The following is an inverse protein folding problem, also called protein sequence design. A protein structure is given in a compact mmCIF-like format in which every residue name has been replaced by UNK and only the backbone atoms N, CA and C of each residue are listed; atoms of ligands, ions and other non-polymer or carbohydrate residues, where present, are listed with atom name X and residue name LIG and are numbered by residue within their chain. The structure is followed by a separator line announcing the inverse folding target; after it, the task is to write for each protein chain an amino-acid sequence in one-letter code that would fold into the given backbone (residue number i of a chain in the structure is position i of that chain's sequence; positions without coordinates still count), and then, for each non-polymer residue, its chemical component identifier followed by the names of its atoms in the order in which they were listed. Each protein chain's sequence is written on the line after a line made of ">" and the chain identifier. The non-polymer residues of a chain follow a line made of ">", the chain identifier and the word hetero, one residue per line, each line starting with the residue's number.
data_IF_596571431619
#
_entry.id   IF_596571431619
#
_cell.length_a   1.000
_cell.length_b   1.000
_cell.length_c   1.000
_cell.angle_alpha   90.00
_cell.angle_beta   90.00
_cell.angle_gamma   90.00
#
_symmetry.space_group_name_H-M   'P 1'
#
loop_
_entity.id
_entity.type
_entity.pdbx_description
1 polymer ?
#
# COMPACT_ATOMS: atom_id res chain seq x y z
N UNK A 1 0.49 -7.77 -2.29
CA UNK A 1 -0.18 -6.19 -2.54
C UNK A 1 0.44 -5.16 -2.01
N UNK A 2 0.13 -4.86 -0.84
CA UNK A 2 0.92 -3.82 0.01
C UNK A 2 1.61 -3.86 -0.21
N UNK A 3 2.93 -3.80 -0.28
CA UNK A 3 4.57 -3.80 -0.16
C UNK A 3 4.85 -2.64 -1.13
N UNK A 4 3.67 -3.15 -2.67
CA UNK A 4 4.25 -2.15 -4.02
C UNK A 4 3.16 -1.50 -4.18
N UNK A 5 2.04 -1.51 -3.42
CA UNK A 5 1.13 -0.28 -3.52
C UNK A 5 1.43 1.52 -3.11
N UNK A 6 0.95 1.99 -4.24
CA UNK A 6 1.69 3.59 -4.08
C UNK A 6 0.74 4.16 -4.94
N UNK A 7 -0.39 4.08 -5.24
CA UNK A 7 -1.04 4.55 -6.11
C UNK A 7 -1.56 6.17 -5.94
N UNK A 8 -1.45 6.55 -4.34
CA UNK A 8 -2.07 7.86 -3.75
C UNK A 8 -0.73 8.96 -4.39
N UNK A 9 0.13 8.90 -4.68
CA UNK A 9 1.81 9.49 -4.81
C UNK A 9 1.35 9.78 -6.40
N UNK A 10 0.87 9.09 -7.34
CA UNK A 10 0.74 8.93 -8.93
C UNK A 10 0.39 10.49 -9.09
N UNK A 11 -0.62 10.92 -8.81
CA UNK A 11 -1.29 12.03 -9.12
C UNK A 11 -0.12 13.39 -8.93
N UNK A 12 0.24 13.15 -7.49
CA UNK A 12 1.74 14.48 -7.08
C UNK A 12 2.67 14.14 -8.00
N UNK A 13 3.02 13.14 -8.49
CA UNK A 13 4.39 12.91 -9.37
C UNK A 13 3.90 13.51 -10.26
N UNK A 14 2.96 13.33 -10.95
CA UNK A 14 2.25 13.73 -12.33
C UNK A 14 2.32 15.56 -12.25
N UNK A 15 1.82 16.21 -11.04
CA UNK A 15 1.59 17.43 -11.20
C UNK A 15 3.44 17.87 -10.95
N UNK A 16 4.72 16.98 -10.42
CA UNK A 16 5.97 17.75 -10.33
C UNK A 16 6.71 17.38 -11.96
N UNK A 17 6.45 16.44 -12.47
CA UNK A 17 7.32 16.00 -13.43
C UNK A 17 6.41 16.56 -14.58
N UNK A 18 5.08 16.87 -14.57
CA UNK A 18 4.20 17.31 -15.92
C UNK A 18 3.72 16.42 -17.06
N UNK A 19 3.10 16.37 -17.96
CA UNK A 19 2.13 15.56 -18.40
C UNK A 19 2.96 15.04 -19.89
N UNK A 20 4.60 15.47 -19.36
CA UNK A 20 5.22 14.71 -21.12
C UNK A 20 5.45 13.05 -20.63
N UNK A 21 4.80 12.32 -21.19
CA UNK A 21 4.46 10.66 -21.14
C UNK A 21 5.43 9.75 -21.07
N UNK A 22 6.94 10.01 -21.68
CA UNK A 22 8.11 9.52 -21.42
C UNK A 22 8.84 9.82 -19.93
N UNK A 23 8.99 10.73 -19.43
CA UNK A 23 9.65 10.85 -18.26
C UNK A 23 8.42 10.00 -17.02
N UNK A 24 7.26 10.53 -17.14
CA UNK A 24 6.27 10.38 -16.19
C UNK A 24 6.51 8.27 -15.91
N UNK A 25 6.55 8.17 -17.11
CA UNK A 25 6.30 6.50 -17.13
C UNK A 25 8.02 5.94 -16.47
N UNK A 26 9.13 6.27 -16.99
CA UNK A 26 10.40 5.65 -16.49
C UNK A 26 10.41 6.33 -15.21
N UNK A 27 9.95 6.99 -14.39
CA UNK A 27 9.75 7.47 -13.12
C UNK A 27 8.79 6.34 -11.94
N UNK A 28 7.81 6.28 -12.79
CA UNK A 28 7.21 5.07 -12.03
C UNK A 28 7.82 3.86 -11.97
N UNK A 29 8.65 3.19 -13.55
CA UNK A 29 9.18 1.91 -13.77
C UNK A 29 10.29 2.09 -12.90
N UNK A 30 11.10 2.85 -12.96
CA UNK A 30 12.13 3.24 -11.76
C UNK A 30 12.12 3.40 -11.05
N UNK A 31 11.13 3.88 -9.98
CA UNK A 31 10.53 3.56 -8.93
C UNK A 31 10.24 2.12 -8.47
N UNK A 32 9.45 1.72 -8.86
CA UNK A 32 8.97 -0.04 -8.86
C UNK A 32 10.23 -0.69 -8.86
N UNK A 33 11.16 -0.68 -9.76
CA UNK A 33 12.32 -1.39 -10.15
C UNK A 33 13.39 -1.47 -8.64
N UNK A 34 13.48 0.18 -8.22
CA UNK A 34 14.50 0.60 -6.85
C UNK A 34 13.70 -0.24 -5.96
N UNK A 35 12.24 -0.05 -5.60
CA UNK A 35 11.74 -0.84 -4.55
C UNK A 35 11.82 -2.04 -4.47
N UNK A 36 11.98 -2.65 -5.65
CA UNK A 36 11.84 -4.20 -5.51
C UNK A 36 13.06 -4.88 -5.64
N UNK A 37 14.20 -4.26 -5.75
CA UNK A 37 15.44 -4.94 -5.37
C UNK A 37 16.03 -4.41 -4.21
N UNK A 38 15.57 -3.40 -3.53
CA UNK A 38 15.84 -3.12 -1.88
C UNK A 38 15.21 -4.31 -1.42
N UNK A 39 13.93 -4.73 -1.58
CA UNK A 39 12.88 -5.40 -0.70
C UNK A 39 13.56 -7.19 -1.13
N UNK A 40 13.78 -7.37 -2.41
CA UNK A 40 14.65 -8.43 -2.64
C UNK A 40 15.88 -8.57 -1.72
N UNK A 41 16.74 -8.15 -1.67
CA UNK A 41 18.12 -7.32 -0.72
C UNK A 41 17.76 -7.75 0.56
N UNK A 42 16.69 -7.44 1.40
CA UNK A 42 16.28 -7.19 2.55
C UNK A 42 15.95 -8.64 2.99
N UNK A 43 15.07 -9.35 2.27
CA UNK A 43 14.46 -10.64 2.34
C UNK A 43 15.99 -11.26 2.21
N UNK A 44 16.43 -11.34 1.53
CA UNK A 44 17.43 -12.65 1.65
C UNK A 44 18.49 -12.64 2.29
N UNK A 45 18.76 -11.13 2.69
CA UNK A 45 19.96 -10.70 3.78
C UNK A 45 19.43 -11.28 5.09
N UNK A 46 17.63 -11.20 5.35
CA UNK A 46 17.40 -11.12 6.83
C UNK A 46 17.04 -12.69 6.72
N UNK A 47 16.63 -13.45 6.08
CA UNK A 47 16.08 -15.02 5.81
C UNK A 47 17.21 -15.98 5.28
N UNK A 48 18.44 -15.37 4.99
CA UNK A 48 20.18 -15.91 4.70
C UNK A 48 20.57 -15.77 6.28
N UNK A 49 20.57 -14.78 7.15
CA UNK A 49 21.13 -14.73 8.85
C UNK A 49 20.49 -15.38 9.69
N UNK A 50 18.65 -15.22 9.72
CA UNK A 50 17.78 -15.53 10.66
C UNK A 50 17.55 -16.75 10.24
N UNK A 51 17.55 -17.82 8.60
CA UNK A 51 17.02 -18.96 8.89
C UNK A 51 15.34 -19.16 8.69
N UNK A 52 15.00 -20.61 9.37
CA UNK A 52 14.11 -20.63 9.73
C UNK A 52 13.08 -19.83 11.03
N UNK A 53 14.20 -18.88 12.19
CA UNK A 53 13.92 -18.18 12.88
C UNK A 53 13.55 -16.37 12.86
N UNK A 54 13.26 -16.23 11.47
CA UNK A 54 12.84 -14.91 10.98
C UNK A 54 11.81 -14.96 12.28
N UNK A 55 11.80 -13.42 12.52
CA UNK A 55 10.87 -13.10 13.38
C UNK A 55 9.41 -12.47 12.51
N UNK A 56 8.17 -12.27 13.04
CA UNK A 56 6.91 -11.71 12.19
C UNK A 56 7.56 -9.94 11.52
N UNK A 57 8.53 -9.37 12.66
CA UNK A 57 8.64 -8.21 12.23
C UNK A 57 10.20 -7.65 11.56
N UNK A 58 10.99 -9.08 11.14
CA UNK A 58 12.08 -9.43 10.82
C UNK A 58 13.19 -8.97 11.50
N UNK A 59 13.36 -7.63 11.79
CA UNK A 59 14.22 -6.60 12.75
C UNK A 59 14.63 -7.46 14.49
N UNK A 60 13.47 -7.81 14.69
CA UNK A 60 13.77 -8.48 16.17
C UNK A 60 14.44 -9.79 15.75
N UNK A 61 13.93 -10.73 15.16
CA UNK A 61 14.86 -11.99 14.47
C UNK A 61 16.84 -11.97 14.56
N UNK A 62 16.67 -10.25 14.13
CA UNK A 62 18.42 -10.29 13.75
C UNK A 62 19.17 -9.82 15.10
N UNK A 63 18.74 -9.90 16.45
CA UNK A 63 19.28 -9.00 17.52
C UNK A 63 19.90 -10.25 18.03
N UNK A 64 20.35 -11.72 17.93
CA UNK A 64 21.39 -12.53 17.72
C UNK A 64 22.42 -12.46 17.15
N UNK A 65 22.61 -11.26 16.17
CA UNK A 65 23.70 -11.58 14.92
C UNK A 65 23.76 -9.94 15.24
N UNK A 66 23.02 -9.06 15.31
CA UNK A 66 23.52 -7.54 15.00
C UNK A 66 24.10 -7.13 16.37
N UNK A 67 23.36 -7.56 17.36
CA UNK A 67 23.49 -7.35 18.82
C UNK A 67 22.19 -6.31 18.90
N UNK A 68 22.04 -5.78 20.81
CA UNK A 68 20.87 -4.69 21.02
C UNK A 68 21.15 -3.39 20.44
N UNK A 69 21.96 -3.21 20.59
CA UNK A 69 22.61 -1.24 20.03
C UNK A 69 22.01 -1.16 18.54
N UNK A 70 22.01 -2.18 17.62
CA UNK A 70 21.78 -2.07 16.44
C UNK A 70 20.34 -2.33 16.18
N UNK A 71 19.95 -3.24 17.26
CA UNK A 71 18.40 -3.49 16.88
C UNK A 71 17.58 -2.27 17.20
N UNK A 72 18.04 -1.74 18.35
CA UNK A 72 17.54 -0.32 19.01
C UNK A 72 17.55 0.87 17.95
N UNK A 73 18.79 0.83 17.42
CA UNK A 73 18.99 2.24 16.17
C UNK A 73 17.78 1.35 14.76
N UNK A 74 17.58 0.44 14.32
CA UNK A 74 16.71 -0.11 13.67
C UNK A 74 15.34 0.01 13.85
N UNK A 75 14.69 0.14 15.31
CA UNK A 75 13.86 0.56 15.65
C UNK A 75 13.57 1.98 15.63
N UNK A 76 14.14 2.75 16.11
CA UNK A 76 14.13 4.44 16.08
C UNK A 76 14.09 4.74 14.33
N UNK A 77 14.49 4.32 13.81
CA UNK A 77 14.69 4.89 11.96
C UNK A 77 13.50 4.30 11.71
N UNK A 78 12.98 2.95 11.93
CA UNK A 78 11.59 2.08 11.86
C UNK A 78 10.33 3.32 12.26
N UNK A 79 10.57 3.57 13.46
CA UNK A 79 9.09 4.40 13.68
C UNK A 79 9.59 5.67 13.39
N UNK A 80 10.92 6.58 13.13
CA UNK A 80 10.70 7.61 12.35
C UNK A 80 10.17 7.68 10.90
N UNK A 81 10.58 6.37 10.13
CA UNK A 81 10.48 6.47 8.50
C UNK A 81 8.25 6.14 8.78
N UNK A 82 8.02 5.41 9.70
CA UNK A 82 6.30 4.91 9.57
C UNK A 82 5.75 5.94 10.26
N UNK A 83 6.23 7.13 10.93
CA UNK A 83 5.74 8.31 11.79
C UNK A 83 5.86 9.55 10.06
N UNK A 84 6.83 9.66 10.03
CA UNK A 84 6.68 10.32 8.28
C UNK A 84 5.83 10.32 7.25
N UNK A 85 5.65 8.48 7.05
CA UNK A 85 4.41 8.06 6.07
C UNK A 85 2.66 8.06 6.67
N UNK A 86 3.17 8.08 8.05
CA UNK A 86 1.91 8.23 8.93
C UNK A 86 1.18 9.95 8.56
N UNK A 87 2.14 10.75 8.59
CA UNK A 87 1.99 12.20 8.23
C UNK A 87 1.55 12.49 6.76
N UNK A 88 2.17 11.91 5.86
CA UNK A 88 1.81 12.34 4.29
C UNK A 88 0.91 11.58 4.01
N UNK A 89 0.21 10.15 4.31
CA UNK A 89 -1.17 9.28 3.96
C UNK A 89 -2.18 10.40 4.77
N UNK A 90 -1.88 10.69 6.41
CA UNK A 90 -3.03 11.55 7.24
C UNK A 90 -3.20 12.42 6.48
N UNK A 91 -2.63 13.35 5.58
CA UNK A 91 -3.00 14.91 5.32
C UNK A 91 -3.52 14.25 4.17
N UNK A 92 -3.28 13.24 3.29
CA UNK A 92 -3.90 12.93 1.86
C UNK A 92 -5.30 12.87 2.33
N UNK A 93 -6.06 11.43 3.60
CA UNK A 93 -7.29 11.46 3.76
C UNK A 93 -7.49 12.77 4.47
N UNK A 94 -7.18 13.45 4.97
CA UNK A 94 -7.76 14.64 5.23
C UNK A 94 -8.09 15.57 4.49
N UNK A 95 -6.98 15.49 3.02
CA UNK A 95 -7.64 16.33 2.01
C UNK A 95 -9.08 15.68 1.44
N UNK A 96 -9.01 14.71 1.31
CA UNK A 96 -10.07 13.59 1.10
C UNK A 96 -11.68 13.90 1.84
N UNK A 97 -11.38 14.08 3.07
CA UNK A 97 -12.92 14.31 3.81
C UNK A 97 -13.02 15.76 3.83
N UNK A 98 -12.17 16.51 3.65
CA UNK A 98 -12.61 18.16 3.41
C UNK A 98 -12.82 18.16 2.23
N UNK A 99 -11.90 17.89 1.20
CA UNK A 99 -12.34 18.40 -0.37
C UNK A 99 -13.22 17.40 -0.98
N UNK A 100 -13.83 16.48 -1.04
CA UNK A 100 -14.40 14.97 -1.19
C UNK A 100 -15.93 14.89 -0.41
N UNK A 101 -15.79 14.84 0.52
CA UNK A 101 -16.49 14.85 1.52
C UNK A 101 -17.51 16.13 2.25
N UNK A 102 -16.58 17.41 2.18
CA UNK A 102 -17.26 18.46 2.34
C UNK A 102 -16.73 18.63 4.09
N UNK A 103 -16.12 17.91 4.79
CA UNK A 103 -15.87 17.68 6.26
C UNK A 103 -15.36 19.09 6.56
N UNK A 104 -15.51 19.49 8.03
CA UNK A 104 -14.38 20.86 8.24
C UNK A 104 -13.15 20.50 8.52
N UNK A 105 -12.07 21.03 8.60
CA UNK A 105 -10.61 20.84 8.60
C UNK A 105 -10.36 19.92 9.87
N UNK A 106 -10.92 20.43 10.73
CA UNK A 106 -10.80 19.83 11.94
C UNK A 106 -10.91 18.49 12.38
N UNK A 107 -12.34 18.13 11.74
CA UNK A 107 -12.77 16.86 11.86
C UNK A 107 -12.40 15.98 11.01
N UNK A 108 -12.05 16.56 9.83
CA UNK A 108 -11.17 15.80 8.56
C UNK A 108 -10.08 15.24 9.37
N UNK A 109 -9.29 16.07 9.60
CA UNK A 109 -7.81 15.65 10.67
C UNK A 109 -8.35 14.76 11.50
N UNK A 110 -9.10 14.84 12.26
CA UNK A 110 -9.58 14.30 14.09
C UNK A 110 -9.93 12.61 13.47
N UNK A 111 -10.56 12.46 12.23
CA UNK A 111 -10.84 11.33 11.74
C UNK A 111 -9.71 10.32 11.52
N UNK A 112 -9.10 11.31 10.28
CA UNK A 112 -7.66 10.55 9.54
C UNK A 112 -6.83 9.97 11.15
N UNK A 113 -6.69 10.60 11.78
CA UNK A 113 -6.20 10.16 13.39
C UNK A 113 -6.31 9.13 13.72
N UNK A 114 -7.66 9.80 14.94
CA UNK A 114 -8.26 8.72 15.88
C UNK A 114 -8.75 6.92 14.79
N UNK A 115 -9.41 6.81 13.86
CA UNK A 115 -9.90 6.22 13.15
C UNK A 115 -8.94 4.80 13.22
N UNK A 116 -7.77 5.27 12.74
CA UNK A 116 -6.73 4.23 12.87
C UNK A 116 -6.30 3.69 14.63
N UNK A 117 -6.40 4.87 15.62
CA UNK A 117 -5.72 4.55 16.19
C UNK A 117 -6.95 3.99 17.19
N UNK A 118 -8.59 3.86 17.39
CA UNK A 118 -9.53 2.98 17.60
C UNK A 118 -9.65 1.89 17.42
N UNK A 119 -9.02 1.53 15.95
CA UNK A 119 -9.14 0.48 15.82
C UNK A 119 -8.08 -0.27 16.38
N UNK A 120 -7.14 0.43 16.34
CA UNK A 120 -5.91 -0.74 17.07
C UNK A 120 -6.53 -0.82 18.84
N UNK A 121 -6.84 0.00 19.33
CA UNK A 121 -7.66 -0.38 20.67
C UNK A 121 -8.89 -1.15 20.77
N UNK A 122 -9.35 -1.45 19.61
CA UNK A 122 -10.15 -2.43 19.63
C UNK A 122 -9.95 -3.71 19.12
N UNK A 123 -8.45 -4.15 19.19
CA UNK A 123 -7.66 -5.14 19.17
C UNK A 123 -7.53 -5.55 17.77
N UNK A 124 -7.32 -4.66 16.58
CA UNK A 124 -6.75 -4.74 15.44
C UNK A 124 -5.22 -4.89 15.60
N UNK A 125 -4.42 -5.74 16.47
CA UNK A 125 -3.15 -4.89 16.14
C UNK A 125 -2.34 -6.19 15.85
N UNK A 126 -2.81 -7.16 15.79
CA UNK A 126 -1.97 -8.22 14.74
C UNK A 126 -1.36 -7.67 13.22
N UNK A 127 -0.31 -7.55 13.35
CA UNK A 127 0.69 -6.86 11.96
C UNK A 127 0.16 -8.09 10.76
N UNK A 128 0.34 -8.90 10.85
CA UNK A 128 0.16 -10.12 8.98
C UNK A 128 -1.42 -9.92 9.00
N UNK A 129 -2.09 -10.19 10.02
CA UNK A 129 -3.62 -10.10 9.80
C UNK A 129 -3.87 -9.06 9.05
N UNK A 130 -3.34 -7.53 9.41
CA UNK A 130 -3.54 -6.05 9.37
C UNK A 130 -3.47 -5.98 8.30
N UNK A 131 -1.79 -6.18 7.53
CA UNK A 131 -1.36 -6.28 6.02
C UNK A 131 -1.72 -6.99 5.71
N UNK A 132 -2.36 -8.66 5.82
CA UNK A 132 -2.95 -8.99 4.84
C UNK A 132 -4.84 -8.59 4.51
N UNK A 133 -5.31 -8.05 5.47
CA UNK A 133 -6.65 -7.45 5.15
C UNK A 133 -6.54 -5.78 4.09
N UNK A 134 -5.46 -5.40 4.78
CA UNK A 134 -5.66 -3.99 3.97
C UNK A 134 -5.08 -4.51 2.67
N UNK A 135 -4.23 -5.68 2.10
CA UNK A 135 -2.95 -5.58 1.34
C UNK A 135 -4.07 -6.52 0.19
N UNK A 136 -4.61 -7.95 0.75
CA UNK A 136 -5.75 -8.26 -0.21
C UNK A 136 -6.87 -8.47 -0.28
N UNK A 137 -7.43 -7.58 0.31
CA UNK A 137 -8.96 -7.16 0.18
C UNK A 137 -9.26 -5.44 -0.33
N UNK A 138 -8.57 -4.46 0.75
CA UNK A 138 -8.75 -3.08 0.45
C UNK A 138 -7.99 -2.57 -1.01
N UNK A 139 -6.83 -3.09 -1.11
CA UNK A 139 -6.18 -2.37 -2.12
C UNK A 139 -6.22 -3.15 -3.51
N UNK A 140 -7.09 -4.77 -3.35
CA UNK A 140 -7.47 -5.50 -4.69
C UNK A 140 -8.94 -4.35 -4.63
N UNK A 141 -9.50 -4.29 -4.30
CA UNK A 141 -10.83 -3.80 -4.00
C UNK A 141 -10.57 -1.98 -5.01
N UNK A 142 -9.34 -1.03 -4.71
CA UNK A 142 -8.94 -0.17 -5.39
C UNK A 142 -8.48 -0.36 -6.32
N UNK A 143 -7.75 -1.24 -6.50
CA UNK A 143 -7.53 -1.87 -7.77
C UNK A 143 -8.15 -1.94 -8.79
N UNK A 144 -9.13 -2.85 -8.71
CA UNK A 144 -10.61 -3.13 -9.12
C UNK A 144 -11.52 -1.47 -10.04
N UNK A 145 -11.36 -0.61 -8.20
CA UNK A 145 -11.69 0.58 -8.88
C UNK A 145 -11.25 1.50 -9.76
N UNK A 146 -10.01 1.70 -9.71
CA UNK A 146 -8.81 2.38 -10.41
C UNK A 146 -8.88 1.53 -12.32
N UNK A 147 -9.59 0.41 -12.42
CA UNK A 147 -9.62 -0.30 -13.53
C UNK A 147 -10.88 0.08 -14.47
N UNK A 148 -12.21 0.11 -13.04
CA UNK A 148 -13.74 0.35 -13.89
C UNK A 148 -12.93 1.71 -14.19
N UNK A 149 -12.72 2.64 -13.63
CA UNK A 149 -12.72 4.08 -13.82
C UNK A 149 -11.79 4.44 -15.10
N UNK A 150 -10.76 3.85 -15.58
CA UNK A 150 -9.98 3.72 -16.52
C UNK A 150 -10.97 3.49 -17.78
N UNK A 151 -11.85 2.15 -17.49
CA UNK A 151 -12.71 2.34 -18.57
C UNK A 151 -13.88 2.80 -19.00
N UNK A 152 -14.66 3.27 -18.17
CA UNK A 152 -15.16 5.30 -17.74
C UNK A 152 -14.77 6.01 -18.38
N UNK A 153 -13.97 6.43 -17.99
CA UNK A 153 -12.72 7.49 -18.73
C UNK A 153 -12.61 6.81 -20.43
N UNK A 154 -12.04 6.03 -20.68
CA UNK A 154 -11.58 5.71 -22.20
C UNK A 154 -12.83 5.94 -22.72
N UNK A 155 -14.14 5.57 -22.23
CA UNK A 155 -15.28 5.45 -23.02
C UNK A 155 -15.77 6.52 -23.34
N UNK A 156 -15.77 7.76 -22.66
CA UNK A 156 -15.90 8.93 -22.56
C UNK A 156 -15.30 9.86 -23.13
N UNK A 157 -13.72 9.91 -23.24
CA UNK A 157 -12.86 10.21 -23.84
C UNK A 157 -12.31 9.56 -25.08
N UNK A 158 -12.13 8.37 -25.70
CA UNK A 158 -11.41 8.19 -26.69
C UNK A 158 -12.74 6.78 -27.06
N UNK A 159 -13.77 7.16 -27.12
CA UNK A 159 -14.77 6.36 -27.66
C UNK A 159 -14.69 5.02 -28.57
N UNK A 160 -13.63 5.76 -29.84
CA UNK A 160 -13.22 5.01 -31.05
C UNK A 160 -12.33 3.59 -30.09
N UNK A 161 -11.91 3.55 -29.22
CA UNK A 161 -10.96 3.17 -28.47
C UNK A 161 -11.36 2.18 -27.42
N UNK A 162 -12.79 2.33 -27.37
CA UNK A 162 -13.45 1.70 -25.93
C UNK A 162 -13.66 0.38 -25.68
N UNK A 163 -13.65 -0.50 -26.55
CA UNK A 163 -13.24 -1.93 -26.66
C UNK A 163 -12.12 -2.22 -25.84
N UNK A 164 -12.51 -2.60 -24.70
CA UNK A 164 -11.64 -3.20 -23.28
C UNK A 164 -10.28 -4.15 -23.88
N UNK A 165 -9.34 -3.43 -23.69
CA UNK A 165 -8.10 -4.55 -24.16
C UNK A 165 -8.45 -5.65 -23.48
N UNK A 166 -7.96 -6.76 -23.86
CA UNK A 166 -7.83 -8.12 -23.39
C UNK A 166 -7.04 -7.62 -21.44
N UNK A 167 -5.94 -7.23 -21.59
CA UNK A 167 -5.43 -7.41 -20.27
C UNK A 167 -6.02 -6.07 -19.60
N UNK A 168 -7.33 -5.60 -19.10
CA UNK A 168 -8.23 -5.08 -18.63
C UNK A 168 -9.01 -6.48 -17.70
N UNK A 169 -9.43 -7.32 -18.92
CA UNK A 169 -10.40 -8.27 -18.22
C UNK A 169 -9.08 -9.14 -17.35
N UNK A 170 -8.37 -9.77 -18.24
CA UNK A 170 -7.29 -10.19 -17.22
C UNK A 170 -6.53 -9.70 -15.79
N UNK A 171 -6.02 -8.28 -15.83
CA UNK A 171 -5.66 -7.97 -14.56
C UNK A 171 -6.91 -7.73 -13.56
N UNK A 172 -8.50 -7.11 -13.77
CA UNK A 172 -9.25 -6.97 -13.59
C UNK A 172 -10.38 -8.67 -12.52
N UNK A 173 -9.88 -9.58 -13.61
CA UNK A 173 -10.07 -11.46 -13.03
C UNK A 173 -9.00 -11.64 -12.41
N UNK A 174 -7.48 -11.18 -12.13
CA UNK A 174 -6.73 -11.44 -11.09
C UNK A 174 -7.23 -10.82 -9.71
N UNK A 175 -7.08 -9.23 -9.89
CA UNK A 175 -7.67 -8.67 -8.77
C UNK A 175 -9.11 -9.12 -8.25
N UNK A 176 -9.64 -9.73 -8.62
CA UNK A 176 -10.94 -10.29 -8.48
C UNK A 176 -11.17 -11.53 -8.00
N UNK A 177 -10.43 -12.39 -8.36
CA UNK A 177 -9.95 -13.98 -7.82
C UNK A 177 -8.93 -13.13 -6.37
N UNK A 178 -7.79 -12.62 -6.56
CA UNK A 178 -7.51 -12.32 -5.21
C UNK A 178 -8.31 -11.98 -4.23
N UNK A 179 -8.84 -10.85 -4.01
CA UNK A 179 -9.69 -10.33 -3.75
C UNK A 179 -11.07 -11.69 -2.57
N UNK A 180 -11.47 -12.40 -3.49
CA UNK A 180 -12.41 -13.67 -3.06
C UNK A 180 -11.50 -14.42 -2.50
N UNK A 181 -10.37 -15.04 -3.01
CA UNK A 181 -9.21 -15.81 -2.33
C UNK A 181 -9.07 -15.65 -0.85
N UNK A 182 -8.49 -14.00 -0.87
CA UNK A 182 -8.19 -13.90 0.41
C UNK A 182 -9.44 -13.47 1.27
N UNK A 183 -10.50 -13.43 0.90
CA UNK A 183 -11.64 -12.84 1.85
C UNK A 183 -12.10 -14.44 2.39
N UNK A 184 -12.21 -15.22 1.48
CA UNK A 184 -12.21 -16.93 2.23
C UNK A 184 -11.50 -17.67 3.49
N UNK A 185 -9.70 -17.51 2.57
CA UNK A 185 -9.04 -17.17 4.16
C UNK A 185 -9.24 -16.89 5.48
N UNK A 186 -9.81 -15.14 5.09
CA UNK A 186 -9.95 -14.37 6.39
C UNK A 186 -11.50 -14.97 6.92
N UNK A 187 -12.58 -15.19 6.25
CA UNK A 187 -13.78 -15.93 7.19
C UNK A 187 -13.00 -17.81 7.47
N UNK A 188 -12.18 -18.19 7.42
CA UNK A 188 -11.83 -19.70 7.30
C UNK A 188 -10.72 -19.37 8.33
N UNK A 189 -10.13 -18.05 8.70
CA UNK A 189 -9.79 -18.31 9.78
C UNK A 189 -9.95 -17.39 11.52
N UNK A 190 -11.32 -17.16 10.94
CA UNK A 190 -12.22 -17.00 11.72
C UNK A 190 -13.29 -17.73 12.52
N UNK A 191 -13.53 -18.87 11.83
CA UNK A 191 -14.67 -19.62 12.22
C UNK A 191 -13.84 -20.89 12.52
#
# INVERSE_FOLDING_TARGET
>A
MFSFWGSSVIPEIRDIVGVSGRVFSRVLVAGLFVSLTIYLLFVFLVLGITGSDTSIEAISGLTSSLGDGVITLGYVFGFITTFTSFLALGLSITNTYRYDFGVRKFYAWLLACVVPLALYFFGLNDFIWVISLIGGILLGFEGLLILAMYRKAKKKFEPEKARSPLWIILVGTLFGVGVLAEIYYFIKDII
#
